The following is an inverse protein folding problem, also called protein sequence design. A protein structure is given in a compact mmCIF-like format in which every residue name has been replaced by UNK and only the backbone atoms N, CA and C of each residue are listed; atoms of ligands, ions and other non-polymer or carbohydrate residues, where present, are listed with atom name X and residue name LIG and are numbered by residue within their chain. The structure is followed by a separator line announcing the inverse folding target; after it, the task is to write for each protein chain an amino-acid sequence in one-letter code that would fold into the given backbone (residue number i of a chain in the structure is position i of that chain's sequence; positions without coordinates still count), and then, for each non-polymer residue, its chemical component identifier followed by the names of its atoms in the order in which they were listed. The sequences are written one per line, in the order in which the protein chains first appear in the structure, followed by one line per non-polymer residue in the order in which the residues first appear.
data_IF_814272329622
#
_entry.id   IF_814272329622
#
_cell.length_a   1.000
_cell.length_b   1.000
_cell.length_c   1.000
_cell.angle_alpha   90.00
_cell.angle_beta   90.00
_cell.angle_gamma   90.00
#
_symmetry.space_group_name_H-M   'P 1'
#
loop_
_entity.id
_entity.type
_entity.pdbx_description
1 polymer ?
#
# COMPACT_ATOMS: atom_id res chain seq x y z
N UNK A 1 60.63 -28.82 15.17
CA UNK A 1 60.77 -27.36 14.90
C UNK A 1 60.29 -27.40 13.09
N UNK A 2 59.36 -27.07 12.56
CA UNK A 2 57.87 -26.18 12.78
C UNK A 2 56.87 -27.00 11.96
N UNK A 3 55.65 -26.26 12.71
CA UNK A 3 54.32 -27.82 12.06
C UNK A 3 53.89 -26.41 10.86
N UNK A 4 53.76 -26.48 10.15
CA UNK A 4 52.97 -26.30 8.63
C UNK A 4 51.13 -26.39 8.87
N UNK A 5 50.75 -25.29 9.32
CA UNK A 5 48.87 -25.14 9.40
C UNK A 5 48.83 -24.51 8.43
N UNK A 6 47.92 -25.50 7.39
CA UNK A 6 47.45 -24.96 5.77
C UNK A 6 46.04 -24.36 6.74
N UNK A 7 46.21 -23.37 7.14
CA UNK A 7 44.92 -22.63 7.56
C UNK A 7 43.56 -22.30 5.67
N UNK A 8 42.96 -23.20 6.10
CA UNK A 8 41.94 -23.26 4.98
C UNK A 8 41.08 -22.18 4.97
N UNK A 9 41.52 -21.28 4.44
CA UNK A 9 40.92 -19.93 4.36
C UNK A 9 39.68 -20.44 3.48
N UNK A 10 38.29 -20.58 4.64
CA UNK A 10 37.20 -20.20 4.09
C UNK A 10 37.13 -19.10 3.38
N UNK A 11 36.77 -19.33 1.95
CA UNK A 11 36.77 -17.73 1.13
C UNK A 11 35.10 -17.40 1.25
N UNK A 12 35.03 -16.78 2.29
CA UNK A 12 33.17 -15.86 2.57
C UNK A 12 33.16 -15.51 1.01
N UNK A 13 32.64 -15.51 0.25
CA UNK A 13 31.72 -14.74 -0.95
C UNK A 13 30.92 -13.87 0.05
N UNK A 14 32.03 -12.70 0.03
CA UNK A 14 31.40 -11.61 0.47
C UNK A 14 30.48 -10.86 -1.12
N UNK A 15 29.04 -10.83 -0.62
CA UNK A 15 27.97 -10.56 -1.47
C UNK A 15 28.07 -9.19 -2.18
N UNK A 16 28.59 -9.11 -2.99
CA UNK A 16 28.46 -7.49 -3.37
C UNK A 16 27.54 -6.78 -2.99
N UNK A 17 27.71 -5.17 -2.38
CA UNK A 17 25.93 -4.68 -1.44
C UNK A 17 25.24 -4.72 -2.77
N UNK A 18 25.74 -4.36 -3.99
CA UNK A 18 24.81 -4.46 -5.22
C UNK A 18 23.84 -5.17 -5.61
N UNK A 19 24.46 -6.38 -4.90
CA UNK A 19 23.71 -8.01 -5.74
C UNK A 19 22.39 -7.49 -4.49
N UNK A 20 22.43 -7.31 -3.73
CA UNK A 20 21.29 -7.10 -2.47
C UNK A 20 20.09 -6.02 -3.30
N UNK A 21 20.44 -5.42 -4.01
CA UNK A 21 19.42 -4.42 -4.19
C UNK A 21 19.22 -5.05 -5.50
N UNK A 22 18.81 -6.14 -6.56
CA UNK A 22 18.48 -6.24 -7.92
C UNK A 22 17.59 -4.87 -8.48
N UNK A 23 18.03 -4.21 -9.24
CA UNK A 23 17.19 -3.45 -10.45
C UNK A 23 15.13 -3.92 -9.93
N UNK A 24 14.46 -2.88 -9.63
CA UNK A 24 13.43 -3.38 -9.83
C UNK A 24 12.81 -3.58 -10.61
N UNK A 25 12.49 -4.73 -10.90
CA UNK A 25 11.28 -5.09 -12.49
C UNK A 25 10.39 -3.77 -12.67
N UNK A 26 10.35 -3.56 -13.79
CA UNK A 26 9.18 -2.78 -14.43
C UNK A 26 8.01 -2.64 -13.87
N UNK A 27 7.10 -2.26 -13.10
CA UNK A 27 5.82 -2.26 -12.73
C UNK A 27 4.58 -2.30 -13.65
N UNK A 28 3.73 -2.58 -14.13
CA UNK A 28 2.06 -2.70 -14.93
C UNK A 28 2.08 -1.40 -14.56
N UNK A 29 1.33 -1.14 -16.08
CA UNK A 29 0.47 0.45 -15.41
C UNK A 29 -0.64 0.06 -14.44
N UNK A 30 -1.24 0.66 -13.59
CA UNK A 30 -2.13 1.27 -12.59
C UNK A 30 -3.24 0.65 -13.41
N UNK A 31 -4.20 0.33 -12.60
CA UNK A 31 -5.45 -0.30 -13.14
C UNK A 31 -6.18 1.58 -12.61
N UNK A 32 -7.27 1.52 -13.54
CA UNK A 32 -8.07 3.05 -13.00
C UNK A 32 -8.71 2.42 -11.90
N UNK A 33 -9.06 3.63 -10.96
CA UNK A 33 -9.71 3.62 -9.64
C UNK A 33 -10.89 4.27 -9.29
N UNK A 34 -11.95 3.86 -9.66
CA UNK A 34 -13.48 3.96 -8.66
C UNK A 34 -13.10 4.41 -7.70
N UNK A 35 -14.10 5.40 -7.25
CA UNK A 35 -14.11 6.77 -6.20
C UNK A 35 -15.36 5.81 -5.36
N UNK A 36 -15.35 5.36 -4.18
CA UNK A 36 -16.29 4.57 -3.36
C UNK A 36 -17.85 5.58 -3.28
N UNK A 37 -18.20 5.07 -3.69
CA UNK A 37 -20.05 5.86 -3.33
C UNK A 37 -20.24 6.19 -2.12
N UNK A 38 -19.83 5.34 -1.15
CA UNK A 38 -19.78 5.78 -0.02
C UNK A 38 -18.75 4.94 1.14
N UNK A 39 -17.49 5.92 1.19
CA UNK A 39 -15.92 5.48 2.34
C UNK A 39 -16.40 4.71 3.55
N UNK A 40 -17.85 5.10 3.99
CA UNK A 40 -17.76 4.28 5.54
C UNK A 40 -18.61 3.07 5.93
N UNK A 41 -19.24 2.56 4.40
CA UNK A 41 -19.50 1.52 4.19
C UNK A 41 -19.08 0.35 4.92
N UNK A 42 -18.00 0.09 4.76
CA UNK A 42 -17.23 -1.08 5.68
C UNK A 42 -16.73 -0.73 7.24
N UNK A 43 -16.45 0.21 7.36
CA UNK A 43 -16.58 0.52 9.01
C UNK A 43 -17.66 0.39 9.61
N UNK A 44 -19.16 0.79 9.18
CA UNK A 44 -20.47 0.43 9.74
C UNK A 44 -20.92 -1.00 9.41
N UNK A 45 -20.17 -1.72 8.62
CA UNK A 45 -20.64 -2.95 8.56
C UNK A 45 -19.82 -3.89 9.65
N UNK A 46 -18.65 -3.29 10.51
CA UNK A 46 -18.37 -3.75 11.27
C UNK A 46 -18.66 -3.77 12.72
N UNK A 47 -20.48 -2.86 12.51
CA UNK A 47 -20.92 -2.80 14.41
C UNK A 47 -20.08 -1.86 14.86
N UNK A 48 -20.79 -1.64 16.27
CA UNK A 48 -20.58 -0.57 17.33
C UNK A 48 -18.92 -1.08 17.55
N UNK A 49 -17.97 0.24 17.92
CA UNK A 49 -16.78 0.18 17.99
C UNK A 49 -16.43 -0.30 19.32
N UNK A 50 -15.67 -1.36 19.96
CA UNK A 50 -16.00 -1.70 21.23
C UNK A 50 -14.97 -0.22 22.17
N UNK A 51 -15.64 0.61 22.43
CA UNK A 51 -15.09 1.55 23.80
C UNK A 51 -16.18 1.81 24.47
N UNK A 52 -16.23 1.62 25.49
CA UNK A 52 -16.93 1.85 26.66
C UNK A 52 -16.98 3.17 26.92
N UNK A 53 -18.30 3.45 27.02
CA UNK A 53 -18.96 4.89 26.96
C UNK A 53 -18.35 5.97 25.72
N UNK A 54 -17.41 5.56 24.63
CA UNK A 54 -17.64 6.61 23.80
C UNK A 54 -17.57 5.69 22.63
N UNK A 55 -18.33 4.55 22.09
CA UNK A 55 -18.45 4.48 21.21
C UNK A 55 -18.72 5.08 20.08
N UNK A 56 -20.14 6.09 20.58
CA UNK A 56 -20.85 6.31 19.37
C UNK A 56 -20.06 8.39 18.81
N UNK A 57 -19.46 8.64 19.44
CA UNK A 57 -17.81 9.78 19.56
C UNK A 57 -17.00 9.21 18.43
N UNK A 58 -16.72 7.78 19.03
CA UNK A 58 -15.33 6.99 18.22
C UNK A 58 -16.14 6.60 16.88
N UNK A 59 -17.49 6.05 16.54
CA UNK A 59 -18.14 5.98 15.31
C UNK A 59 -18.00 7.53 14.53
N UNK A 60 -18.17 8.12 14.98
CA UNK A 60 -18.52 9.72 14.41
C UNK A 60 -16.97 10.02 13.80
N UNK A 61 -15.88 10.09 14.75
CA UNK A 61 -14.88 10.60 14.31
C UNK A 61 -13.95 9.34 12.93
N UNK A 62 -14.17 8.60 12.88
CA UNK A 62 -13.72 7.69 12.17
C UNK A 62 -14.38 7.35 11.10
N UNK A 63 -16.08 7.84 10.89
CA UNK A 63 -16.76 8.03 9.97
C UNK A 63 -15.95 9.47 9.07
N UNK A 64 -15.74 10.59 9.75
CA UNK A 64 -14.96 11.45 9.58
C UNK A 64 -13.73 11.65 8.78
N UNK A 65 -13.14 10.87 9.50
CA UNK A 65 -11.74 11.01 8.91
C UNK A 65 -12.15 9.88 7.27
N UNK A 66 -12.76 9.19 7.36
CA UNK A 66 -13.08 7.86 6.31
C UNK A 66 -13.74 8.86 4.84
N UNK A 67 -14.67 9.94 5.30
CA UNK A 67 -14.78 10.83 4.14
C UNK A 67 -13.77 11.79 3.92
N UNK A 68 -12.96 11.83 4.55
CA UNK A 68 -11.72 13.48 4.07
C UNK A 68 -10.92 12.31 3.39
N UNK A 69 -10.69 11.34 4.21
CA UNK A 69 -9.66 10.50 2.72
C UNK A 69 -10.06 10.30 2.09
N UNK A 70 -10.86 9.93 1.70
CA UNK A 70 -11.27 9.18 0.34
C UNK A 70 -11.43 10.39 -0.70
N UNK A 71 -12.20 11.47 -0.53
CA UNK A 71 -12.00 13.15 -0.86
C UNK A 71 -10.89 13.22 -1.15
N UNK A 72 -10.06 13.25 -0.49
CA UNK A 72 -8.91 13.37 -1.00
C UNK A 72 -8.21 11.95 -1.74
N UNK A 73 -7.81 11.59 -1.58
CA UNK A 73 -7.66 9.79 -2.33
C UNK A 73 -8.16 10.22 -3.85
N UNK A 74 -9.68 10.60 -3.99
CA UNK A 74 -10.21 10.71 -5.40
C UNK A 74 -9.71 12.11 -5.61
N UNK A 75 -8.81 13.08 -5.53
CA UNK A 75 -8.53 14.28 -5.88
C UNK A 75 -7.12 14.00 -5.87
N UNK A 76 -6.28 13.04 -5.76
CA UNK A 76 -5.03 12.32 -6.04
C UNK A 76 -4.84 11.46 -7.15
N UNK A 77 -6.06 10.50 -7.43
CA UNK A 77 -6.14 10.18 -8.98
C UNK A 77 -6.57 10.53 -9.88
N UNK A 78 -7.47 12.09 -9.73
CA UNK A 78 -8.01 12.85 -10.72
C UNK A 78 -6.58 13.64 -11.42
N UNK A 79 -5.50 13.93 -10.33
CA UNK A 79 -4.38 14.79 -10.95
C UNK A 79 -3.48 13.71 -11.30
N UNK A 80 -3.29 12.69 -10.93
CA UNK A 80 -3.02 11.50 -11.92
C UNK A 80 -2.89 11.08 -12.82
N UNK A 81 -4.39 11.36 -13.30
CA UNK A 81 -5.27 10.56 -14.78
C UNK A 81 -5.39 9.11 -14.27
N UNK A 82 -5.73 8.40 -13.16
CA UNK A 82 -6.27 7.23 -12.65
C UNK A 82 -7.62 7.25 -12.36
N UNK A 83 -8.65 8.30 -12.67
CA UNK A 83 -9.81 7.73 -12.09
C UNK A 83 -10.49 6.95 -13.42
N UNK A 84 -11.30 6.02 -12.80
CA UNK A 84 -12.17 5.25 -13.84
C UNK A 84 -13.13 6.29 -14.23
N UNK A 85 -12.77 6.52 -15.98
CA UNK A 85 -14.02 7.37 -16.54
C UNK A 85 -15.10 6.80 -17.18
N UNK A 86 -16.36 7.50 -16.67
CA UNK A 86 -17.49 6.75 -17.01
C UNK A 86 -18.41 7.37 -17.94
N UNK A 87 -17.92 6.24 -19.15
CA UNK A 87 -18.24 6.72 -20.53
C UNK A 87 -17.71 6.70 -21.43
N UNK A 88 -16.28 5.84 -21.24
CA UNK A 88 -14.89 5.17 -21.81
C UNK A 88 -15.73 4.44 -22.96
N UNK A 89 -17.13 4.45 -23.85
CA UNK A 89 -17.26 3.47 -25.06
C UNK A 89 -15.74 2.48 -25.60
N UNK A 90 -16.13 1.53 -25.23
CA UNK A 90 -15.06 0.60 -25.64
C UNK A 90 -15.02 0.72 -27.42
N UNK A 91 -13.83 1.19 -27.59
CA UNK A 91 -13.01 1.48 -28.90
C UNK A 91 -13.27 0.14 -29.88
N UNK A 92 -14.15 0.08 -31.06
CA UNK A 92 -14.67 -1.04 -31.46
C UNK A 92 -13.73 -1.36 -32.47
#
# INVERSE_FOLDING_TARGET
MAGSRRKGGRRRNKLKPTDLWRPVPQLPDPEPIEVAIDPTMIVRSLGDPPLHGQGQLAEHEINRVMVRASMLAGALADVAGLLDQPGAEPDE
#
